data_IF_592071699282
#
_entry.id   IF_592071699282
#
_cell.length_a   1.000
_cell.length_b   1.000
_cell.length_c   1.000
_cell.angle_alpha   90.00
_cell.angle_beta   90.00
_cell.angle_gamma   90.00
#
_symmetry.space_group_name_H-M   'P 1'
#
loop_
_entity.id
_entity.type
_entity.pdbx_description
1 polymer ?
#
# COMPACT_ATOMS: atom_id res chain seq x y z
N UNK A 1 -9.13 -35.83 -5.43
CA UNK A 1 -8.47 -34.91 -4.50
C UNK A 1 -9.80 -34.60 -3.41
N UNK A 2 -9.03 -34.82 -1.99
CA UNK A 2 -10.35 -35.14 -0.97
C UNK A 2 -10.91 -33.33 -0.62
N UNK A 3 -12.11 -33.58 -0.55
CA UNK A 3 -12.45 -32.20 0.09
C UNK A 3 -11.97 -32.14 1.42
N UNK A 4 -11.71 -32.75 2.21
CA UNK A 4 -11.23 -32.72 3.90
C UNK A 4 -9.72 -32.23 3.34
N UNK A 5 -8.70 -32.80 2.81
CA UNK A 5 -7.25 -31.83 2.64
C UNK A 5 -7.04 -31.00 1.91
N UNK A 6 -8.03 -30.66 1.03
CA UNK A 6 -8.11 -29.32 1.27
C UNK A 6 -8.18 -28.22 2.00
N UNK A 7 -9.06 -28.88 3.15
CA UNK A 7 -9.25 -27.72 3.76
C UNK A 7 -7.82 -27.90 5.46
N UNK A 8 -7.08 -29.15 5.52
CA UNK A 8 -6.07 -29.25 6.35
C UNK A 8 -4.90 -28.25 5.58
N UNK A 9 -5.10 -28.31 3.74
CA UNK A 9 -3.54 -27.83 3.96
C UNK A 9 -3.95 -26.13 3.80
N UNK A 10 -5.10 -25.61 3.56
CA UNK A 10 -5.88 -24.02 3.67
C UNK A 10 -5.45 -24.05 5.53
N UNK A 11 -5.26 -25.16 6.35
CA UNK A 11 -5.35 -24.75 7.54
C UNK A 11 -4.14 -24.64 7.93
N UNK A 12 -3.36 -25.36 7.23
CA UNK A 12 -1.44 -25.03 7.38
C UNK A 12 -0.91 -23.54 6.22
N UNK A 13 -2.31 -23.01 5.50
CA UNK A 13 -1.98 -21.96 4.66
C UNK A 13 -2.65 -20.43 5.49
N UNK A 14 -3.41 -20.73 6.45
CA UNK A 14 -4.10 -20.08 7.19
C UNK A 14 -3.20 -19.41 8.38
N UNK A 15 -2.43 -20.24 8.42
CA UNK A 15 -1.48 -20.58 9.57
C UNK A 15 -0.28 -19.64 9.62
N UNK A 16 -0.51 -19.02 7.96
CA UNK A 16 0.91 -17.87 7.64
C UNK A 16 0.40 -16.60 7.95
N UNK A 17 -1.29 -16.25 8.17
CA UNK A 17 -1.54 -14.99 8.60
C UNK A 17 -1.41 -14.80 10.19
N UNK A 18 -0.32 -14.71 10.66
CA UNK A 18 -0.40 -13.92 12.36
C UNK A 18 -0.50 -12.53 12.05
N UNK A 19 -1.53 -11.47 12.14
CA UNK A 19 -1.37 -10.28 12.48
C UNK A 19 -0.85 -10.24 13.91
N UNK A 20 0.17 -9.12 13.88
CA UNK A 20 0.88 -8.25 15.16
C UNK A 20 0.10 -9.29 16.21
N UNK A 21 0.27 -9.56 16.93
CA UNK A 21 -0.36 -10.00 18.23
C UNK A 21 -1.30 -8.54 19.28
N UNK A 22 -0.43 -7.52 18.96
CA UNK A 22 -0.96 -6.17 19.49
C UNK A 22 -2.45 -5.80 18.84
N UNK A 23 -2.06 -6.01 17.22
CA UNK A 23 -2.88 -5.57 16.26
C UNK A 23 -4.58 -6.32 16.51
N UNK A 24 -4.12 -8.15 16.34
CA UNK A 24 -5.12 -8.82 16.82
C UNK A 24 -6.18 -8.68 18.09
N UNK A 25 -5.18 -8.34 19.18
CA UNK A 25 -5.88 -7.89 20.06
C UNK A 25 -7.08 -7.08 20.23
N UNK A 26 -6.18 -5.75 19.87
CA UNK A 26 -7.23 -4.43 19.75
C UNK A 26 -8.26 -4.62 18.73
N UNK A 27 -8.43 -5.77 17.80
CA UNK A 27 -9.22 -5.63 16.69
C UNK A 27 -10.83 -6.41 17.39
N UNK A 28 -10.17 -7.67 18.40
CA UNK A 28 -11.34 -8.19 19.17
C UNK A 28 -12.03 -6.98 20.07
N UNK A 29 -10.71 -6.30 20.60
CA UNK A 29 -11.56 -5.57 21.52
C UNK A 29 -12.57 -4.16 20.89
N UNK A 30 -12.01 -3.85 19.90
CA UNK A 30 -13.25 -2.92 18.96
C UNK A 30 -14.01 -3.93 18.64
N UNK A 31 -14.43 -4.83 17.88
CA UNK A 31 -15.15 -5.94 17.64
C UNK A 31 -16.18 -5.93 18.90
N UNK A 32 -16.12 -6.54 20.04
CA UNK A 32 -17.21 -6.86 20.87
C UNK A 32 -17.39 -5.37 21.32
N UNK A 33 -16.71 -3.99 21.51
CA UNK A 33 -17.18 -2.41 21.67
C UNK A 33 -18.06 -1.97 20.48
N UNK A 34 -17.93 -2.26 19.40
CA UNK A 34 -18.62 -2.39 18.23
C UNK A 34 -20.32 -3.15 18.80
N UNK A 35 -20.48 -4.20 18.85
CA UNK A 35 -21.05 -4.96 19.69
C UNK A 35 -22.32 -4.32 20.50
N UNK A 36 -21.65 -3.87 21.39
CA UNK A 36 -22.25 -3.02 22.49
C UNK A 36 -22.70 -1.95 22.28
N UNK A 37 -21.74 -1.20 21.73
CA UNK A 37 -22.26 0.28 21.42
C UNK A 37 -22.34 0.74 20.17
N UNK A 38 -22.48 -0.38 19.40
CA UNK A 38 -22.85 0.57 17.74
C UNK A 38 -22.03 1.29 17.62
N UNK A 39 -21.02 2.16 18.20
CA UNK A 39 -19.86 3.06 17.49
C UNK A 39 -18.45 2.19 17.16
N UNK A 40 -18.33 2.78 15.89
CA UNK A 40 -16.91 2.58 15.63
C UNK A 40 -15.74 2.65 16.08
N UNK A 41 -14.53 2.20 16.19
CA UNK A 41 -13.63 2.02 17.44
C UNK A 41 -14.10 2.53 18.71
N UNK A 42 -15.02 1.91 19.35
CA UNK A 42 -14.97 1.51 21.04
C UNK A 42 -14.08 0.67 20.84
N UNK A 43 -13.39 0.22 22.01
CA UNK A 43 -12.69 -0.61 22.31
C UNK A 43 -13.74 -1.17 24.05
N UNK A 44 -13.57 -2.79 24.20
CA UNK A 44 -14.13 -3.12 25.17
C UNK A 44 -12.99 -4.00 25.89
N UNK A 45 -12.21 -3.66 26.97
CA UNK A 45 -11.10 -3.92 27.82
C UNK A 45 -11.71 -5.54 28.63
N UNK A 46 -12.77 -5.98 28.62
CA UNK A 46 -13.20 -7.15 29.29
C UNK A 46 -14.15 -6.27 30.22
N UNK A 47 -14.05 -4.98 30.79
CA UNK A 47 -14.72 -4.56 32.10
C UNK A 47 -16.29 -3.53 31.49
N UNK A 48 -15.20 -2.48 30.60
CA UNK A 48 -16.13 -1.19 30.46
C UNK A 48 -15.71 -0.98 29.33
N UNK A 49 -17.14 -0.16 27.97
CA UNK A 49 -16.30 0.49 26.88
C UNK A 49 -14.82 1.39 27.33
N UNK A 50 -13.93 1.71 26.31
CA UNK A 50 -13.08 2.34 26.54
C UNK A 50 -12.47 3.20 25.28
N UNK A 51 -11.74 4.44 24.86
CA UNK A 51 -11.26 4.85 23.78
C UNK A 51 -10.65 3.91 23.33
N UNK A 52 -10.71 4.27 21.82
CA UNK A 52 -9.71 3.39 21.41
C UNK A 52 -7.96 3.85 21.46
N UNK A 53 -7.33 3.39 21.30
CA UNK A 53 -5.90 3.39 21.82
C UNK A 53 -4.63 2.43 21.16
N UNK A 54 -5.24 1.90 19.70
CA UNK A 54 -4.21 1.85 19.17
C UNK A 54 -3.47 2.56 18.17
N UNK A 55 -2.33 2.44 17.53
CA UNK A 55 -1.09 3.19 17.48
C UNK A 55 -0.91 2.85 15.80
N UNK A 56 -2.57 2.39 15.20
CA UNK A 56 -2.40 1.87 13.58
C UNK A 56 -3.18 2.95 13.25
N UNK A 57 -3.51 2.40 11.61
CA UNK A 57 -4.26 3.49 10.58
C UNK A 57 -5.98 2.67 11.24
N UNK A 58 -6.87 3.37 11.23
CA UNK A 58 -8.15 3.55 11.66
C UNK A 58 -8.79 2.33 10.91
N UNK A 59 -8.51 1.84 9.42
CA UNK A 59 -9.77 2.07 8.53
C UNK A 59 -9.77 0.08 9.29
N UNK A 60 -8.78 -0.72 9.34
CA UNK A 60 -8.90 -2.12 9.70
C UNK A 60 -9.62 -2.03 10.81
N UNK A 61 -9.82 -1.42 11.92
CA UNK A 61 -10.89 -1.56 13.24
C UNK A 61 -12.08 -0.97 12.56
N UNK A 62 -12.33 -0.32 11.75
CA UNK A 62 -13.72 -0.16 10.95
C UNK A 62 -14.12 -1.24 10.11
N UNK A 63 -13.18 -1.60 9.39
CA UNK A 63 -14.19 -2.75 7.96
C UNK A 63 -13.98 -3.97 8.70
N UNK A 64 -13.13 -4.65 9.53
CA UNK A 64 -12.80 -5.97 9.85
C UNK A 64 -14.37 -6.65 11.46
N UNK A 65 -14.28 -5.43 12.01
CA UNK A 65 -15.40 -5.82 13.11
C UNK A 65 -16.95 -5.69 12.07
N UNK A 66 -17.10 -5.23 10.88
CA UNK A 66 -18.60 -4.66 10.08
C UNK A 66 -18.26 -6.27 9.45
N UNK A 67 -17.43 -6.28 8.98
CA UNK A 67 -17.41 -8.01 8.04
C UNK A 67 -18.00 -8.92 9.29
N UNK A 68 -16.90 -8.77 10.21
CA UNK A 68 -17.13 -10.49 11.01
C UNK A 68 -18.94 -10.20 11.74
N UNK A 69 -19.47 -8.59 11.90
CA UNK A 69 -21.02 -8.94 12.27
C UNK A 69 -21.75 -9.50 10.91
N UNK A 70 -21.29 -8.76 9.69
CA UNK A 70 -22.34 -8.80 8.80
C UNK A 70 -22.34 -10.65 8.13
N UNK A 71 -21.08 -11.25 8.41
CA UNK A 71 -20.87 -12.33 7.52
C UNK A 71 -21.46 -13.51 9.30
N UNK A 72 -21.48 -13.02 10.66
CA UNK A 72 -21.51 -13.74 11.21
C UNK A 72 -20.76 -14.54 11.41
N UNK A 73 -19.05 -14.14 11.85
CA UNK A 73 -18.02 -14.93 11.99
C UNK A 73 -17.17 -14.44 12.64
N UNK A 74 -16.12 -14.80 13.25
CA UNK A 74 -15.10 -14.68 13.84
C UNK A 74 -14.42 -13.40 13.53
N UNK A 75 -13.55 -12.59 14.39
CA UNK A 75 -12.49 -11.71 13.90
C UNK A 75 -11.38 -12.31 13.11
N UNK A 76 -10.45 -13.13 13.27
CA UNK A 76 -9.82 -13.88 12.50
C UNK A 76 -10.55 -14.42 11.46
N UNK A 77 -11.69 -14.72 10.95
CA UNK A 77 -12.07 -15.19 9.57
C UNK A 77 -12.37 -13.66 9.21
N UNK A 78 -12.80 -12.83 9.54
CA UNK A 78 -12.95 -11.53 9.28
C UNK A 78 -11.87 -10.88 8.38
N UNK A 79 -10.71 -11.02 9.29
CA UNK A 79 -9.29 -11.02 8.82
C UNK A 79 -8.86 -11.33 7.95
N UNK A 80 -9.07 -12.56 7.32
CA UNK A 80 -8.84 -13.77 6.65
C UNK A 80 -9.57 -12.98 5.03
N UNK A 81 -10.87 -13.54 4.87
CA UNK A 81 -11.43 -12.86 4.24
C UNK A 81 -11.10 -11.33 3.95
N UNK A 82 -10.74 -10.08 4.66
CA UNK A 82 -10.74 -8.93 4.23
C UNK A 82 -9.22 -9.02 3.63
N UNK A 83 -8.46 -9.16 3.79
CA UNK A 83 -7.29 -9.51 3.48
C UNK A 83 -6.90 -10.09 1.97
N UNK A 84 -7.11 -11.79 2.21
CA UNK A 84 -6.76 -12.25 1.17
C UNK A 84 -8.22 -12.06 0.32
N UNK A 85 -8.75 -11.81 0.72
CA UNK A 85 -9.73 -11.29 -0.78
C UNK A 85 -9.93 -9.77 -1.25
N UNK A 86 -8.68 -9.07 -0.84
CA UNK A 86 -8.61 -7.95 -1.46
C UNK A 86 -7.46 -7.82 -2.15
N UNK A 87 -6.37 -8.75 -1.91
CA UNK A 87 -5.44 -9.41 -2.78
C UNK A 87 -6.09 -9.91 -3.98
N UNK A 88 -6.98 -11.14 -3.82
CA UNK A 88 -7.47 -12.24 -4.72
C UNK A 88 -8.60 -10.91 -5.73
N UNK A 89 -9.09 -10.06 -5.45
CA UNK A 89 -9.49 -9.13 -6.40
C UNK A 89 -9.35 -8.64 -6.96
N UNK A 90 -8.09 -7.66 -5.92
CA UNK A 90 -6.99 -7.50 -6.74
C UNK A 90 -6.24 -7.87 -8.10
N UNK A 91 -5.83 -9.11 -7.94
CA UNK A 91 -5.11 -9.88 -9.17
C UNK A 91 -6.00 -9.88 -10.38
N UNK A 92 -7.19 -10.73 -9.34
CA UNK A 92 -8.27 -10.69 -10.65
C UNK A 92 -8.51 -9.98 -11.88
N UNK A 93 -8.88 -8.32 -11.15
CA UNK A 93 -8.88 -7.22 -11.90
C UNK A 93 -7.47 -7.22 -12.89
N UNK A 94 -6.34 -7.10 -12.01
CA UNK A 94 -4.86 -7.03 -12.75
C UNK A 94 -4.93 -7.74 -14.21
N UNK A 95 -5.39 -9.29 -13.81
CA UNK A 95 -5.12 -10.52 -15.36
C UNK A 95 -6.29 -10.02 -15.77
N UNK A 96 -7.44 -9.56 -15.89
CA UNK A 96 -8.14 -8.87 -16.65
C UNK A 96 -7.92 -7.37 -17.56
N UNK A 97 -7.49 -6.90 -16.51
CA UNK A 97 -6.75 -5.90 -17.16
C UNK A 97 -5.68 -6.37 -18.41
N UNK A 98 -4.63 -7.06 -18.09
CA UNK A 98 -3.72 -7.44 -18.97
C UNK A 98 -3.92 -8.28 -19.93
N UNK A 99 -5.62 -8.93 -19.78
CA UNK A 99 -5.92 -9.86 -20.96
C UNK A 99 -6.29 -9.20 -21.84
N UNK A 100 -7.28 -7.69 -21.49
CA UNK A 100 -7.56 -7.08 -22.23
C UNK A 100 -6.05 -5.86 -23.20
N UNK A 101 -5.69 -5.78 -22.57
CA UNK A 101 -4.16 -5.16 -23.28
C UNK A 101 -3.74 -6.03 -24.02
N UNK A 102 -3.45 -7.25 -23.86
CA UNK A 102 -2.39 -8.19 -24.86
C UNK A 102 -3.17 -8.79 -25.43
N UNK A 103 -3.37 -9.21 -27.00
CA UNK A 103 -4.28 -10.25 -27.53
C UNK A 103 -3.49 -11.37 -27.68
N UNK A 104 -2.05 -11.56 -27.56
CA UNK A 104 -1.29 -12.77 -27.93
C UNK A 104 -1.20 -13.93 -26.67
N UNK A 105 -1.54 -15.19 -26.72
CA UNK A 105 -1.87 -15.90 -25.60
C UNK A 105 -0.44 -16.00 -24.71
N UNK A 106 0.54 -15.92 -25.42
CA UNK A 106 1.81 -15.86 -24.67
C UNK A 106 2.39 -14.55 -24.18
N UNK A 107 1.67 -13.01 -24.28
CA UNK A 107 1.70 -11.99 -23.66
C UNK A 107 0.81 -12.25 -22.15
N UNK A 108 -0.31 -12.70 -22.67
CA UNK A 108 -1.31 -13.20 -21.43
C UNK A 108 -0.75 -14.09 -20.54
N UNK A 109 -0.10 -14.93 -20.75
CA UNK A 109 0.42 -16.16 -19.86
C UNK A 109 1.80 -15.21 -19.02
N UNK A 110 2.59 -14.58 -19.62
CA UNK A 110 3.66 -13.73 -19.10
C UNK A 110 2.84 -12.85 -17.77
N UNK A 111 1.63 -12.41 -18.40
CA UNK A 111 0.77 -11.29 -17.21
C UNK A 111 0.59 -12.42 -16.62
N UNK A 112 -0.05 -13.64 -16.71
CA UNK A 112 -0.83 -14.26 -15.65
C UNK A 112 0.33 -15.03 -14.32
N UNK A 113 1.54 -15.37 -14.96
CA UNK A 113 2.76 -15.85 -14.32
C UNK A 113 3.38 -14.79 -13.25
N UNK A 114 3.40 -13.20 -13.84
CA UNK A 114 4.13 -11.85 -13.16
C UNK A 114 3.56 -11.68 -12.48
N UNK A 115 1.91 -11.76 -12.53
CA UNK A 115 0.90 -11.06 -11.06
C UNK A 115 1.10 -12.35 -10.09
N UNK A 116 0.86 -13.64 -11.01
CA UNK A 116 0.39 -15.19 -9.33
C UNK A 116 1.24 -14.54 -8.97
N UNK A 117 3.24 -14.32 -9.40
CA UNK A 117 4.09 -14.93 -8.57
C UNK A 117 3.71 -13.45 -7.30
N UNK A 118 3.74 -12.20 -7.87
CA UNK A 118 2.90 -11.30 -7.39
C UNK A 118 2.27 -11.67 -5.89
N UNK A 119 0.96 -12.61 -6.38
CA UNK A 119 -0.09 -12.79 -5.31
C UNK A 119 0.78 -13.29 -4.62
N UNK A 120 1.16 -14.90 -4.62
CA UNK A 120 1.84 -15.61 -3.84
C UNK A 120 2.81 -14.64 -2.58
N UNK A 121 4.04 -13.68 -3.67
CA UNK A 121 4.50 -12.98 -2.12
C UNK A 121 4.03 -11.83 -1.61
N UNK A 122 2.44 -11.44 -2.03
CA UNK A 122 1.81 -10.44 -1.05
C UNK A 122 0.94 -11.47 -0.12
N UNK A 123 0.48 -12.69 -0.11
CA UNK A 123 0.09 -13.44 0.67
C UNK A 123 1.26 -13.93 1.68
N UNK A 124 2.22 -14.47 0.97
CA UNK A 124 3.25 -14.35 2.08
C UNK A 124 3.67 -13.68 2.50
N UNK A 125 3.74 -11.82 2.60
CA UNK A 125 3.97 -10.99 3.46
C UNK A 125 2.75 -10.76 4.37
N UNK A 126 1.77 -10.93 3.91
CA UNK A 126 0.41 -11.32 4.51
C UNK A 126 0.21 -9.56 5.39
N UNK A 127 -0.70 -9.75 6.50
CA UNK A 127 -1.39 -8.24 7.21
C UNK A 127 -2.00 -7.01 6.32
N UNK A 128 -1.96 -5.91 7.35
CA UNK A 128 -2.23 -4.75 6.46
C UNK A 128 -1.19 -4.34 5.19
N UNK A 129 0.06 -4.98 4.99
CA UNK A 129 1.08 -4.66 3.96
C UNK A 129 0.49 -5.17 2.82
N UNK A 130 -0.47 -5.94 2.92
CA UNK A 130 -0.98 -6.52 1.49
C UNK A 130 -1.55 -5.43 0.43
N UNK A 131 -2.37 -4.40 0.75
CA UNK A 131 -2.71 -3.40 0.31
C UNK A 131 -1.81 -2.59 -0.43
N UNK A 132 -0.37 -2.14 -0.24
CA UNK A 132 0.59 -2.15 -0.83
C UNK A 132 0.71 -2.37 -2.52
N UNK A 133 0.71 -4.16 -2.45
CA UNK A 133 1.03 -4.28 -3.83
C UNK A 133 -0.89 -4.59 -4.56
N UNK A 134 -1.77 -3.93 -3.89
CA UNK A 134 -3.27 -4.54 -4.20
C UNK A 134 -3.82 -3.17 -5.29
N UNK A 135 -3.49 -2.11 -4.95
CA UNK A 135 -3.76 -1.20 -5.83
C UNK A 135 -2.72 -1.47 -7.09
N UNK A 136 -1.57 -1.64 -7.11
CA UNK A 136 -1.04 -1.53 -7.98
C UNK A 136 -1.25 -2.45 -8.92
N UNK A 137 -1.67 -3.91 -8.42
CA UNK A 137 -1.91 -5.25 -9.34
C UNK A 137 -3.59 -4.92 -9.77
N UNK A 138 -4.42 -3.71 -8.98
CA UNK A 138 -5.47 -3.98 -10.26
C UNK A 138 -5.48 -2.95 -10.62
N UNK A 139 -5.39 -1.54 -10.42
CA UNK A 139 -5.13 -0.18 -11.03
C UNK A 139 -4.53 -0.09 -12.44
N UNK A 140 -3.33 -0.58 -12.52
CA UNK A 140 -2.05 -0.23 -13.31
C UNK A 140 -2.43 -0.86 -14.56
N UNK A 141 -2.79 -2.15 -15.34
CA UNK A 141 -2.97 -2.95 -15.79
C UNK A 141 -4.69 -2.21 -16.56
N UNK A 142 -5.70 -2.26 -15.86
CA UNK A 142 -6.92 -1.57 -16.44
C UNK A 142 -6.71 0.31 -16.67
N UNK A 143 -5.53 0.29 -16.02
CA UNK A 143 -5.44 1.94 -16.74
C UNK A 143 -4.54 1.93 -17.66
N UNK A 144 -4.07 0.81 -17.81
CA UNK A 144 -3.03 1.18 -19.15
C UNK A 144 -4.09 0.10 -20.24
N UNK A 145 -4.59 -0.41 -20.08
CA UNK A 145 -5.97 -0.56 -21.42
C UNK A 145 -6.84 0.64 -21.37
N UNK A 146 -7.59 1.03 -20.86
CA UNK A 146 -8.18 2.47 -21.31
C UNK A 146 -7.31 3.74 -21.84
N UNK A 147 -6.01 3.64 -21.00
CA UNK A 147 -5.20 4.61 -21.77
C UNK A 147 -4.45 4.85 -23.41
N UNK A 148 -4.75 3.31 -23.29
CA UNK A 148 -3.74 2.69 -24.50
C UNK A 148 -4.64 2.38 -25.84
N UNK A 149 -5.84 2.06 -25.81
CA UNK A 149 -6.83 1.30 -26.63
C UNK A 149 -8.08 2.84 -26.74
N UNK A 150 -8.49 2.74 -27.86
CA UNK A 150 -9.53 3.72 -28.39
C UNK A 150 -10.82 3.26 -27.01
N UNK A 151 -10.82 3.70 -26.16
CA UNK A 151 -12.20 3.13 -25.05
C UNK A 151 -12.97 4.19 -25.50
N UNK A 152 -14.22 3.64 -24.95
CA UNK A 152 -15.21 4.55 -24.71
C UNK A 152 -15.49 5.77 -23.47
N UNK A 153 -15.34 6.97 -23.79
CA UNK A 153 -14.87 7.78 -22.37
C UNK A 153 -15.83 7.21 -20.92
N UNK A 154 -17.40 6.81 -21.45
CA UNK A 154 -17.95 5.96 -20.24
C UNK A 154 -17.26 5.45 -19.47
N UNK A 155 -16.13 4.68 -19.96
CA UNK A 155 -15.60 2.66 -19.19
C UNK A 155 -14.25 4.00 -18.42
N UNK A 156 -14.28 5.05 -18.46
CA UNK A 156 -12.74 6.09 -17.91
C UNK A 156 -13.23 6.63 -16.87
N UNK A 157 -14.99 6.54 -16.93
CA UNK A 157 -15.67 7.41 -16.17
C UNK A 157 -15.79 6.29 -14.66
N UNK A 158 -16.40 5.38 -15.35
CA UNK A 158 -16.60 3.91 -14.59
C UNK A 158 -15.31 3.69 -13.52
N UNK A 159 -13.91 3.12 -14.89
CA UNK A 159 -13.24 2.95 -13.76
C UNK A 159 -12.61 4.39 -13.04
N UNK A 160 -12.65 5.65 -13.36
CA UNK A 160 -11.99 6.16 -12.44
C UNK A 160 -13.07 6.69 -11.13
N UNK A 161 -14.43 6.81 -10.86
CA UNK A 161 -15.01 6.34 -9.81
C UNK A 161 -14.40 5.05 -8.65
N UNK A 162 -14.52 4.01 -9.55
CA UNK A 162 -13.95 2.78 -9.23
C UNK A 162 -12.42 2.72 -8.35
N UNK A 163 -11.73 3.19 -9.31
CA UNK A 163 -10.10 3.73 -8.67
C UNK A 163 -10.00 4.40 -7.20
N UNK A 164 -11.09 5.65 -7.60
CA UNK A 164 -10.84 6.55 -6.55
C UNK A 164 -11.44 6.27 -5.00
N UNK A 165 -12.33 5.37 -5.03
CA UNK A 165 -13.09 4.57 -4.33
C UNK A 165 -11.97 3.42 -3.59
N UNK A 166 -11.45 2.61 -4.48
CA UNK A 166 -10.36 1.82 -4.42
C UNK A 166 -9.11 2.44 -3.42
N UNK A 167 -8.63 3.81 -4.10
CA UNK A 167 -7.37 4.62 -3.59
C UNK A 167 -7.74 5.02 -2.19
N UNK A 168 -8.89 5.59 -2.38
CA UNK A 168 -9.84 6.13 -0.62
C UNK A 168 -9.46 5.33 0.47
N UNK A 169 -10.69 3.80 0.01
CA UNK A 169 -10.30 2.58 0.88
C UNK A 169 -8.99 2.45 1.26
N UNK A 170 -8.03 2.14 0.64
CA UNK A 170 -6.83 1.39 0.65
C UNK A 170 -5.94 2.87 1.72
N UNK A 171 -5.65 4.01 1.42
CA UNK A 171 -5.64 5.39 2.11
C UNK A 171 -6.13 5.18 3.58
N UNK A 172 -7.29 4.68 3.85
CA UNK A 172 -8.26 4.40 4.93
C UNK A 172 -7.47 3.14 5.78
N UNK A 173 -7.26 2.46 5.04
CA UNK A 173 -7.18 1.40 5.83
C UNK A 173 -5.35 1.14 5.96
N UNK A 174 -4.36 1.60 5.33
CA UNK A 174 -2.91 1.61 5.11
C UNK A 174 -2.61 3.40 4.81
N UNK A 175 -1.98 4.21 5.37
CA UNK A 175 -2.13 5.37 4.64
C UNK A 175 -0.73 5.45 3.45
N UNK A 176 -1.03 6.12 2.28
CA UNK A 176 -0.56 6.25 1.11
C UNK A 176 -0.31 5.18 0.36
N UNK A 177 -0.84 4.03 0.28
CA UNK A 177 -0.36 2.81 0.17
C UNK A 177 -0.80 2.72 -1.37
N UNK A 178 -2.04 3.47 -1.89
CA UNK A 178 -2.31 3.37 -3.15
C UNK A 178 -2.07 4.49 -4.03
N UNK A 179 -1.17 4.99 -3.43
CA UNK A 179 -0.86 6.75 -3.80
C UNK A 179 0.22 6.24 -5.88
N UNK A 180 1.34 5.59 -5.89
CA UNK A 180 1.67 5.13 -6.53
C UNK A 180 0.90 5.16 -7.96
N UNK A 181 0.48 3.95 -7.93
CA UNK A 181 -0.26 3.36 -9.13
C UNK A 181 -1.99 4.48 -9.07
N UNK A 182 -1.70 5.21 -8.16
CA UNK A 182 -2.65 6.24 -8.61
C UNK A 182 -2.16 7.42 -9.67
N UNK A 183 -0.89 7.66 -9.53
CA UNK A 183 0.20 8.40 -10.16
C UNK A 183 0.28 8.06 -11.41
N UNK A 184 0.52 6.79 -11.34
CA UNK A 184 1.00 5.82 -12.70
C UNK A 184 0.13 6.22 -13.33
N UNK A 185 -1.61 6.10 -13.03
CA UNK A 185 -2.53 5.94 -14.19
C UNK A 185 -2.54 7.87 -14.91
N UNK A 186 -2.84 8.69 -13.88
CA UNK A 186 -2.93 10.04 -13.97
C UNK A 186 -1.96 10.29 -14.97
N UNK A 187 -0.12 10.10 -14.98
CA UNK A 187 0.44 10.87 -15.56
C UNK A 187 0.62 9.76 -17.01
N UNK A 188 -0.14 8.25 -17.20
CA UNK A 188 -0.03 7.82 -18.23
C UNK A 188 -1.39 8.50 -18.87
N UNK A 189 -2.49 8.76 -18.51
CA UNK A 189 -3.93 9.33 -19.13
C UNK A 189 -3.60 10.93 -19.40
N UNK A 190 -2.94 11.30 -18.83
CA UNK A 190 -2.56 13.00 -19.28
C UNK A 190 -1.92 13.08 -20.38
N UNK A 191 -0.45 12.47 -20.28
CA UNK A 191 0.59 12.37 -20.88
C UNK A 191 0.82 11.82 -22.38
N UNK A 192 -0.59 11.02 -22.43
CA UNK A 192 -0.97 10.02 -23.55
C UNK A 192 -1.00 10.90 -24.53
N UNK A 193 -0.42 10.97 -25.79
CA UNK A 193 -1.15 12.38 -26.44
C UNK A 193 -2.23 11.65 -27.46
N UNK A 194 -2.31 10.49 -27.77
CA UNK A 194 -3.57 10.01 -28.36
C UNK A 194 -4.89 9.57 -27.83
N UNK A 195 -4.73 9.96 -26.00
CA UNK A 195 -6.04 10.40 -25.66
C UNK A 195 -6.81 11.22 -25.65
N UNK A 196 -8.29 10.97 -25.77
CA UNK A 196 -9.28 12.29 -26.18
C UNK A 196 -8.91 13.08 -24.73
N UNK A 197 -8.79 14.74 -25.11
CA UNK A 197 -9.49 15.43 -23.68
C UNK A 197 -10.41 14.78 -22.68
N UNK A 198 -11.63 14.55 -23.31
CA UNK A 198 -12.89 14.40 -22.80
C UNK A 198 -12.63 13.58 -21.80
N UNK A 199 -11.75 12.02 -21.95
CA UNK A 199 -11.40 10.97 -21.22
C UNK A 199 -10.91 11.35 -20.08
N UNK A 200 -9.37 12.08 -20.26
CA UNK A 200 -8.91 12.88 -19.82
C UNK A 200 -9.56 13.13 -18.12
N UNK A 201 -10.66 14.37 -18.86
CA UNK A 201 -11.65 15.40 -17.79
C UNK A 201 -11.98 14.17 -16.95
N UNK A 202 -13.23 13.37 -17.48
CA UNK A 202 -14.11 12.84 -17.11
C UNK A 202 -13.40 11.61 -16.11
N UNK A 203 -11.96 11.17 -16.45
CA UNK A 203 -11.35 10.11 -15.20
C UNK A 203 -11.02 11.06 -14.40
N UNK A 204 -10.05 11.88 -14.42
CA UNK A 204 -9.71 12.78 -13.16
C UNK A 204 -11.38 13.06 -12.46
N UNK A 205 -12.08 13.90 -13.07
CA UNK A 205 -13.26 14.04 -12.03
C UNK A 205 -14.07 13.10 -11.59
N UNK A 206 -14.01 12.12 -11.94
CA UNK A 206 -14.58 10.35 -11.67
C UNK A 206 -13.35 9.75 -10.18
N UNK A 207 -12.04 10.16 -10.66
CA UNK A 207 -10.81 9.62 -9.51
C UNK A 207 -11.84 10.39 -8.20
N UNK A 208 -11.43 11.94 -8.53
CA UNK A 208 -11.91 13.02 -7.33
C UNK A 208 -13.26 12.84 -6.81
N UNK A 209 -14.38 12.08 -7.38
CA UNK A 209 -15.57 11.72 -6.84
C UNK A 209 -15.62 10.98 -5.94
N UNK A 210 -15.03 9.39 -6.35
CA UNK A 210 -14.69 8.56 -6.03
C UNK A 210 -13.86 8.38 -4.15
N UNK A 211 -12.45 9.17 -4.56
CA UNK A 211 -12.19 9.59 -3.47
C UNK A 211 -12.27 10.33 -2.50
N UNK A 212 -13.32 11.24 -2.65
CA UNK A 212 -13.95 12.62 -1.89
C UNK A 212 -15.35 11.16 -0.93
N UNK A 213 -15.63 10.94 -1.51
CA UNK A 213 -16.92 10.05 -1.47
C UNK A 213 -15.66 9.26 0.28
N UNK A 214 -14.64 8.34 0.16
CA UNK A 214 -14.11 7.86 1.33
C UNK A 214 -13.95 8.64 2.20
N UNK A 215 -13.51 10.48 1.72
CA UNK A 215 -13.05 10.95 2.52
C UNK A 215 -14.13 11.96 3.79
N UNK A 216 -15.18 12.17 2.67
CA UNK A 216 -16.81 12.36 3.59
C UNK A 216 -17.43 11.36 4.48
N UNK A 217 -17.21 9.91 4.12
CA UNK A 217 -17.91 8.99 4.83
C UNK A 217 -16.79 8.69 5.97
N UNK A 218 -15.52 8.61 5.93
CA UNK A 218 -14.63 8.52 6.96
C UNK A 218 -14.66 9.61 8.34
N UNK A 219 -14.87 10.83 7.59
CA UNK A 219 -14.76 12.23 8.38
C UNK A 219 -16.21 11.66 8.81
N UNK A 220 -17.16 11.54 8.37
CA UNK A 220 -18.57 11.86 9.55
C UNK A 220 -18.41 10.32 9.99
N UNK A 221 -17.85 9.58 9.81
CA UNK A 221 -17.49 8.01 11.19
C UNK A 221 -16.72 8.57 12.45
N UNK A 222 -15.58 9.56 11.79
CA UNK A 222 -14.90 10.14 13.47
C UNK A 222 -15.49 11.55 14.07
N UNK A 223 -16.69 11.65 13.35
CA UNK A 223 -16.93 12.76 13.96
C UNK A 223 -18.16 11.72 15.50
N UNK A 224 -18.95 11.50 14.54
CA UNK A 224 -19.95 9.95 15.69
C UNK A 224 -19.29 9.52 16.50
N UNK A 225 -17.60 9.36 16.21
CA UNK A 225 -16.52 8.43 17.74
C UNK A 225 -16.38 9.44 18.30
N UNK A 226 -16.16 10.64 17.96
CA UNK A 226 -15.86 11.90 18.55
C UNK A 226 -16.83 12.42 20.10
N UNK A 227 -18.07 12.49 19.19
CA UNK A 227 -19.31 12.73 19.97
C UNK A 227 -19.49 11.94 21.04
N UNK A 228 -19.66 10.81 20.89
CA UNK A 228 -19.58 9.33 21.80
C UNK A 228 -18.37 9.49 22.81
N UNK A 229 -17.63 9.61 22.56
CA UNK A 229 -15.94 9.69 23.54
C UNK A 229 -16.00 10.99 24.36
N UNK A 230 -16.62 12.32 23.82
CA UNK A 230 -16.83 13.31 24.87
C UNK A 230 -18.03 13.47 25.72
N UNK A 231 -18.74 12.74 25.31
CA UNK A 231 -19.72 12.34 25.99
C UNK A 231 -19.90 11.37 27.31
N UNK A 232 -19.04 10.58 26.95
CA UNK A 232 -18.81 9.56 27.75
C UNK A 232 -17.36 9.12 28.95
N UNK A 233 -16.24 10.13 28.16
CA UNK A 233 -14.85 10.76 28.39
C UNK A 233 -14.50 12.10 28.74
N UNK A 234 -15.14 12.48 28.73
CA UNK A 234 -14.77 14.22 28.70
C UNK A 234 -13.37 14.50 29.11
N UNK A 235 -12.49 13.86 29.75
CA UNK A 235 -11.50 14.23 29.89
C UNK A 235 -10.16 13.30 29.37
N UNK A 236 -10.45 12.20 28.05
CA UNK A 236 -10.01 11.76 27.13
C UNK A 236 -9.03 12.93 25.89
N UNK A 237 -8.47 12.21 25.79
CA UNK A 237 -7.34 13.21 24.49
C UNK A 237 -7.81 12.39 23.87
N UNK A 238 -8.54 12.94 22.47
CA UNK A 238 -8.29 12.42 21.63
C UNK A 238 -7.40 12.42 20.64
N UNK A 239 -6.22 11.39 20.63
CA UNK A 239 -4.93 11.72 19.72
C UNK A 239 -5.10 11.63 18.18
N UNK A 240 -4.41 12.42 17.64
CA UNK A 240 -4.66 12.05 16.08
C UNK A 240 -3.78 10.24 15.54
N UNK A 241 -4.78 9.73 15.54
CA UNK A 241 -4.92 8.27 14.91
C UNK A 241 -3.93 8.01 13.64
N UNK A 242 -3.02 8.78 13.96
CA UNK A 242 -2.15 8.35 12.81
C UNK A 242 -0.73 7.69 12.70
N UNK A 243 0.41 6.86 12.18
CA UNK A 243 1.73 6.88 12.31
C UNK A 243 2.33 7.65 12.39
N UNK A 244 3.09 8.51 13.40
CA UNK A 244 4.02 9.08 13.68
C UNK A 244 5.28 8.85 12.47
N UNK A 245 5.45 9.92 11.33
CA UNK A 245 6.20 10.23 10.22
C UNK A 245 7.61 10.47 11.10
N UNK A 246 7.95 10.87 11.90
CA UNK A 246 9.01 11.19 12.74
C UNK A 246 9.28 10.05 13.73
N UNK A 247 8.73 9.93 14.27
CA UNK A 247 8.78 8.49 14.46
C UNK A 247 9.35 7.05 13.81
N UNK A 248 8.69 7.12 12.78
CA UNK A 248 9.39 5.84 11.92
C UNK A 248 10.53 6.60 10.95
N UNK A 249 10.83 8.01 10.54
CA UNK A 249 12.19 8.18 10.29
C UNK A 249 13.27 8.06 10.99
N UNK A 250 12.96 8.50 12.62
CA UNK A 250 13.69 7.75 13.71
C UNK A 250 14.29 6.47 13.84
N UNK A 251 13.09 5.93 13.89
CA UNK A 251 13.45 4.13 13.91
C UNK A 251 14.27 3.82 12.65
N UNK A 252 13.97 4.28 11.36
CA UNK A 252 14.26 4.27 10.00
C UNK A 252 16.21 4.45 10.20
N UNK A 253 16.72 5.23 11.14
CA UNK A 253 17.70 5.64 11.08
C UNK A 253 18.81 4.37 12.04
N UNK A 254 18.02 3.62 12.25
CA UNK A 254 18.75 2.03 13.22
C UNK A 254 19.18 1.29 11.83
N UNK A 255 18.69 1.56 10.44
CA UNK A 255 19.18 0.75 9.46
C UNK A 255 20.65 0.11 9.51
N UNK A 256 21.60 1.12 9.64
CA UNK A 256 23.00 1.23 9.09
C UNK A 256 23.77 0.79 10.93
N UNK A 257 23.60 -0.13 11.19
CA UNK A 257 24.27 -0.50 12.86
C UNK A 257 25.44 -0.05 13.39
N UNK A 258 26.48 -0.80 11.87
CA UNK A 258 27.67 -0.47 12.17
C UNK A 258 28.02 1.12 12.39
N UNK A 259 27.81 2.34 11.98
CA UNK A 259 27.87 3.63 12.03
C UNK A 259 26.94 4.01 13.29
N UNK A 260 25.97 3.56 13.82
CA UNK A 260 25.22 3.93 14.72
C UNK A 260 25.83 4.43 16.11
N UNK A 261 26.75 5.52 16.76
CA UNK A 261 26.97 5.44 17.72
C UNK A 261 25.87 6.36 18.84
N UNK A 262 24.32 6.18 18.43
CA UNK A 262 23.18 6.38 19.32
C UNK A 262 22.49 5.30 19.71
N UNK A 263 23.08 3.87 18.92
CA UNK A 263 22.29 2.93 19.39
C UNK A 263 20.98 2.86 18.80
N UNK A 264 20.49 3.89 18.03
CA UNK A 264 19.29 3.79 17.46
C UNK A 264 18.61 2.10 16.82
N UNK A 265 17.41 1.72 17.07
CA UNK A 265 17.27 0.45 16.72
C UNK A 265 15.57 0.64 15.46
N UNK A 266 15.67 -0.28 14.98
CA UNK A 266 14.47 -0.31 14.40
C UNK A 266 12.89 -1.42 15.25
N UNK A 267 12.57 -0.40 16.70
CA UNK A 267 11.91 -0.82 17.56
C UNK A 267 11.77 0.78 18.03
N UNK A 268 10.42 0.28 18.44
CA UNK A 268 8.97 1.55 18.65
C UNK A 268 9.58 2.13 20.10
N UNK A 269 10.48 0.82 21.08
CA UNK A 269 10.90 1.30 22.53
C UNK A 269 12.18 2.32 22.05
N UNK A 270 12.46 2.20 21.28
CA UNK A 270 14.02 3.02 21.13
C UNK A 270 13.39 4.50 21.12
N UNK A 271 12.59 4.60 20.36
CA UNK A 271 12.10 5.88 19.82
C UNK A 271 11.15 6.71 21.47
N UNK A 272 10.30 5.85 21.85
CA UNK A 272 9.75 6.26 23.08
C UNK A 272 10.92 6.18 24.56
N UNK A 273 11.66 5.57 24.36
CA UNK A 273 12.54 5.55 25.80
C UNK A 273 13.57 6.82 25.40
N UNK A 274 13.93 7.53 23.80
CA UNK A 274 14.12 8.41 23.42
C UNK A 274 13.63 9.68 23.96
N UNK A 275 12.14 9.92 23.74
CA UNK A 275 11.15 10.79 23.79
C UNK A 275 11.08 10.65 26.04
N UNK A 276 11.00 9.37 26.15
CA UNK A 276 10.34 9.68 27.33
C UNK A 276 11.68 10.48 28.68
N UNK A 277 13.11 9.73 27.96
CA UNK A 277 14.50 10.98 28.45
C UNK A 277 14.61 11.63 28.07
N UNK A 278 14.46 12.60 27.25
CA UNK A 278 14.54 13.97 26.56
C UNK A 278 13.23 15.03 27.55
N UNK A 279 11.75 14.27 27.75
CA UNK A 279 10.90 14.57 28.72
C UNK A 279 11.37 14.81 30.42
N UNK A 280 12.05 13.67 30.46
CA UNK A 280 12.76 13.46 31.80
C UNK A 280 13.67 15.22 31.97
N UNK A 281 14.12 15.56 31.43
CA UNK A 281 14.73 16.80 30.85
C UNK A 281 13.97 18.15 30.54
N UNK A 282 13.86 19.28 31.66
CA UNK A 282 12.85 19.87 32.19
C UNK A 282 12.55 20.92 31.06
N UNK A 283 13.50 20.78 30.07
CA UNK A 283 12.99 22.20 29.02
C UNK A 283 11.74 21.68 28.17
N UNK A 284 11.24 20.31 28.10
CA UNK A 284 10.78 20.09 26.82
C UNK A 284 9.34 18.91 27.34
N UNK A 285 9.41 19.30 28.33
CA UNK A 285 7.71 18.69 28.93
C UNK A 285 6.36 19.18 28.10
N UNK A 286 6.33 20.17 27.90
CA UNK A 286 5.33 20.45 26.61
C UNK A 286 5.48 20.17 25.17
N UNK A 287 6.37 19.58 25.04
CA UNK A 287 6.39 19.01 23.37
C UNK A 287 5.99 17.42 23.24
N UNK A 288 5.17 17.93 22.02
CA UNK A 288 4.33 16.11 21.34
C UNK A 288 5.91 15.33 21.30
N UNK A 289 5.87 13.94 21.17
CA UNK A 289 6.69 13.13 21.02
C UNK A 289 7.24 13.38 19.60
N UNK A 290 6.71 13.60 18.48
CA UNK A 290 6.29 14.09 17.57
C UNK A 290 7.91 14.91 16.64
N UNK A 291 7.46 16.10 17.45
CA UNK A 291 8.28 17.21 17.47
C UNK A 291 9.73 17.35 18.30
N UNK A 292 9.46 16.60 19.20
CA UNK A 292 11.24 15.55 20.04
C UNK A 292 11.81 15.51 18.93
N UNK A 293 11.19 14.31 18.05
CA UNK A 293 11.65 13.21 17.36
C UNK A 293 12.59 13.95 16.11
N UNK A 294 11.54 15.44 15.71
CA UNK A 294 11.81 15.66 14.13
C UNK A 294 13.22 16.60 15.00
N UNK A 295 13.21 17.57 16.09
CA UNK A 295 14.11 18.49 16.41
C UNK A 295 15.21 16.98 16.26
N UNK A 296 15.95 16.39 17.11
CA UNK A 296 16.85 15.19 17.12
C UNK A 296 16.85 15.08 15.81
N UNK A 297 16.35 14.29 14.90
CA UNK A 297 16.39 14.03 12.94
C UNK A 297 17.45 15.55 12.59
N UNK A 298 16.67 16.63 12.64
CA UNK A 298 17.69 18.04 12.43
C UNK A 298 18.56 17.73 12.95
N UNK A 299 18.67 17.51 14.35
CA UNK A 299 19.96 17.30 14.71
C UNK A 299 21.03 16.46 14.36
N UNK A 300 20.74 15.43 13.83
CA UNK A 300 21.56 14.34 13.56
C UNK A 300 21.90 14.44 11.61
N UNK A 301 20.98 15.31 11.35
CA UNK A 301 20.88 15.84 9.83
C UNK A 301 22.40 17.19 9.47
N UNK A 302 22.39 17.70 10.71
CA UNK A 302 23.58 18.72 10.92
C UNK A 302 24.43 18.36 10.83
N UNK A 303 24.50 17.33 12.13
CA UNK A 303 25.84 16.82 13.23
C UNK A 303 26.58 16.08 12.30
N UNK A 304 25.72 15.28 12.07
CA UNK A 304 26.47 13.70 11.76
C UNK A 304 25.67 13.68 10.05
N UNK A 305 25.65 14.21 9.23
CA UNK A 305 25.23 14.34 7.60
C UNK A 305 25.76 13.30 6.83
N UNK A 306 26.88 12.44 7.30
CA UNK A 306 27.72 11.82 6.41
C UNK A 306 27.01 10.30 6.81
N UNK A 307 26.31 9.87 8.36
CA UNK A 307 25.74 8.62 8.64
C UNK A 307 24.29 8.69 7.91
N UNK A 308 23.24 9.98 7.66
CA UNK A 308 22.00 9.92 6.97
C UNK A 308 22.22 10.03 5.62
N UNK A 309 23.61 10.35 4.91
CA UNK A 309 24.14 9.91 3.45
C UNK A 309 23.91 8.06 3.30
N UNK A 310 25.19 8.08 4.10
CA UNK A 310 25.12 6.43 3.58
C UNK A 310 23.81 5.70 4.39
N UNK A 311 22.93 5.90 5.62
CA UNK A 311 22.18 5.15 5.64
C UNK A 311 20.83 5.30 4.16
N UNK A 312 20.83 6.15 3.68
CA UNK A 312 19.89 6.89 2.40
C UNK A 312 20.48 5.55 1.22
N UNK A 313 21.86 5.58 0.75
CA UNK A 313 22.49 5.08 -0.09
C UNK A 313 22.14 3.53 0.14
N UNK A 314 22.38 2.88 1.65
CA UNK A 314 22.20 1.81 1.97
C UNK A 314 20.68 1.55 1.57
N UNK A 315 20.08 2.30 2.05
CA UNK A 315 18.48 1.99 1.80
C UNK A 315 18.02 1.79 0.10
N UNK A 316 18.73 2.56 -0.95
CA UNK A 316 18.88 2.81 -2.10
C UNK A 316 19.36 1.67 -2.64
N UNK A 317 20.05 0.93 -2.57
CA UNK A 317 21.00 -0.20 -2.59
C UNK A 317 19.94 -1.43 -2.40
N UNK A 318 19.48 -1.46 -1.54
CA UNK A 318 18.14 -2.48 -0.94
C UNK A 318 17.12 -2.76 -2.30
N UNK A 319 16.67 -1.18 -2.12
CA UNK A 319 15.55 -0.72 -3.38
C UNK A 319 16.11 -1.23 -4.16
N UNK A 320 17.06 -0.96 -5.31
CA UNK A 320 17.79 -1.10 -6.14
C UNK A 320 17.74 -2.88 -6.73
N UNK A 321 18.45 -3.84 -5.69
CA UNK A 321 18.52 -4.94 -5.70
C UNK A 321 16.24 -5.34 -5.75
N UNK A 322 16.02 -4.86 -5.06
CA UNK A 322 14.20 -5.32 -5.20
C UNK A 322 13.87 -5.03 -6.63
N UNK A 323 14.56 -3.72 -7.30
CA UNK A 323 14.18 -4.02 -8.94
C UNK A 323 14.94 -4.75 -9.34
N UNK A 324 15.71 -5.61 -9.56
CA UNK A 324 16.43 -5.93 -10.15
C UNK A 324 15.71 -7.57 -10.27
N UNK A 325 15.69 -7.65 -8.68
CA UNK A 325 15.22 -8.97 -8.10
C UNK A 325 13.79 -9.70 -8.88
N UNK A 326 12.89 -8.17 -9.07
CA UNK A 326 11.51 -7.77 -9.52
C UNK A 326 11.13 -7.78 -11.22
N UNK A 327 11.67 -6.94 -11.57
CA UNK A 327 11.90 -6.72 -12.86
C UNK A 327 12.90 -7.48 -14.06
N UNK A 328 13.82 -8.24 -13.41
CA UNK A 328 14.38 -9.14 -14.09
C UNK A 328 14.67 -9.01 -15.95
N UNK A 329 14.11 -10.16 -16.20
CA UNK A 329 14.12 -10.06 -17.88
C UNK A 329 13.76 -8.85 -18.52
N UNK A 330 12.29 -8.03 -17.86
CA UNK A 330 11.85 -6.89 -18.08
C UNK A 330 13.25 -5.73 -18.44
N UNK A 331 13.78 -5.51 -17.08
CA UNK A 331 15.11 -4.56 -17.95
C UNK A 331 15.89 -4.73 -18.72
N UNK A 332 16.35 -6.33 -19.49
CA UNK A 332 17.15 -6.08 -20.25
C UNK A 332 15.79 -6.08 -21.84
N UNK A 333 14.38 -6.40 -21.77
CA UNK A 333 13.97 -6.11 -22.60
C UNK A 333 13.50 -4.47 -22.89
N UNK A 334 13.44 -4.04 -21.59
CA UNK A 334 13.35 -2.30 -21.82
C UNK A 334 14.83 -1.66 -22.24
N UNK A 335 15.77 -2.26 -22.25
CA UNK A 335 16.91 -1.76 -23.23
C UNK A 335 17.33 -2.13 -24.41
N UNK A 336 16.49 -3.51 -24.69
CA UNK A 336 16.67 -3.63 -26.31
C UNK A 336 15.55 -2.91 -27.27
N UNK A 337 14.20 -2.92 -26.60
CA UNK A 337 12.80 -2.72 -26.83
C UNK A 337 12.74 -0.86 -26.26
N UNK A 338 12.58 0.24 -26.72
CA UNK A 338 12.45 1.28 -26.36
C UNK A 338 10.82 1.14 -26.29
N UNK A 339 10.30 1.55 -25.17
CA UNK A 339 8.59 1.89 -25.02
C UNK A 339 8.44 3.07 -25.65
N UNK A 340 6.90 3.65 -25.64
CA UNK A 340 6.43 5.28 -25.34
C UNK A 340 7.05 6.03 -24.35
N UNK A 341 7.74 7.11 -24.13
CA UNK A 341 8.37 7.34 -23.05
C UNK A 341 7.55 7.97 -21.99
N UNK A 342 6.23 8.13 -22.40
CA UNK A 342 5.22 8.15 -20.93
C UNK A 342 4.92 7.05 -20.69
N UNK A 343 5.20 5.86 -21.18
CA UNK A 343 4.76 4.79 -20.25
C UNK A 343 6.33 4.54 -19.27
N UNK A 344 6.99 4.76 -19.85
CA UNK A 344 8.27 4.95 -18.63
C UNK A 344 8.16 5.80 -17.88
N UNK A 345 8.21 7.06 -18.13
CA UNK A 345 7.83 8.20 -17.43
C UNK A 345 6.89 7.52 -16.08
N UNK A 346 5.58 7.03 -16.58
CA UNK A 346 4.86 6.65 -15.34
C UNK A 346 4.80 5.57 -13.90
N UNK A 347 5.83 4.40 -14.76
CA UNK A 347 6.33 3.95 -14.52
C UNK A 347 7.57 4.61 -13.31
N UNK A 348 8.29 5.11 -13.82
CA UNK A 348 9.21 6.11 -13.18
C UNK A 348 8.47 6.74 -11.98
N UNK A 349 7.59 7.47 -12.14
CA UNK A 349 6.87 8.42 -10.61
C UNK A 349 6.73 7.09 -9.99
N UNK A 350 6.14 5.95 -10.75
CA UNK A 350 5.29 4.99 -9.62
C UNK A 350 6.85 4.26 -9.02
N UNK A 351 7.66 4.61 -9.02
CA UNK A 351 9.03 3.97 -8.56
C UNK A 351 9.39 4.86 -7.58
N UNK A 352 9.81 6.10 -7.85
CA UNK A 352 9.94 7.34 -6.91
C UNK A 352 9.43 7.43 -5.17
N UNK A 353 7.71 7.67 -5.75
CA UNK A 353 6.80 7.63 -4.65
C UNK A 353 6.67 6.57 -4.26
N UNK A 354 6.85 5.15 -4.75
CA UNK A 354 6.59 4.17 -3.77
C UNK A 354 7.83 3.83 -3.18
N UNK A 355 8.97 4.59 -3.56
CA UNK A 355 10.21 4.39 -2.64
C UNK A 355 10.49 5.17 -1.53
N UNK A 356 9.90 6.40 -1.66
CA UNK A 356 9.37 7.03 -0.39
C UNK A 356 9.90 6.68 0.73
N UNK A 357 8.62 5.53 1.26
CA UNK A 357 8.23 5.22 2.47
C UNK A 357 9.45 4.02 3.15
N UNK A 358 10.43 3.61 2.26
CA UNK A 358 11.24 2.25 2.37
C UNK A 358 12.57 3.35 2.70
N UNK A 359 12.63 4.24 2.13
CA UNK A 359 13.75 5.50 2.27
C UNK A 359 14.05 5.92 3.46
N UNK A 360 12.58 6.70 3.96
CA UNK A 360 12.02 7.28 5.00
C UNK A 360 12.42 6.22 6.11
N UNK A 361 11.53 4.86 6.26
CA UNK A 361 11.57 3.36 7.04
C UNK A 361 12.84 3.04 7.21
N UNK A 362 12.55 1.48 7.25
CA UNK A 362 13.62 0.40 6.67
C UNK A 362 13.02 -0.09 5.67
N UNK A 363 13.75 -0.67 4.61
CA UNK A 363 13.53 -1.24 3.45
C UNK A 363 13.29 -2.69 3.55
N UNK A 364 12.17 -3.14 4.35
CA UNK A 364 11.91 -4.43 4.34
C UNK A 364 10.90 -4.92 3.57
N UNK A 365 10.49 -5.70 2.72
CA UNK A 365 9.87 -6.82 2.09
C UNK A 365 8.29 -6.22 2.07
N UNK A 366 8.19 -5.87 3.53
CA UNK A 366 6.69 -5.33 3.77
C UNK A 366 6.41 -4.13 3.63
N UNK A 367 7.70 -3.23 3.55
CA UNK A 367 7.36 -1.61 3.70
C UNK A 367 7.76 -1.47 2.03
N UNK A 368 8.39 -2.00 1.16
CA UNK A 368 8.53 -2.55 -0.28
C UNK A 368 8.18 -3.02 -1.30
N UNK A 369 6.94 -3.50 -1.01
CA UNK A 369 5.73 -4.25 -1.28
C UNK A 369 5.37 -3.76 -2.63
N UNK A 370 4.92 -2.13 -2.56
CA UNK A 370 4.60 -1.30 -3.33
C UNK A 370 5.77 -1.08 -4.51
N UNK A 371 6.99 -1.10 -4.01
CA UNK A 371 7.49 -0.88 -4.96
C UNK A 371 8.20 -1.84 -5.69
N UNK A 372 8.22 -3.50 -4.97
CA UNK A 372 8.21 -4.29 -5.64
C UNK A 372 7.06 -4.77 -6.71
N UNK A 373 6.37 -4.49 -6.66
CA UNK A 373 4.30 -4.20 -7.07
C UNK A 373 4.79 -3.97 -8.21
N UNK A 374 5.27 -2.63 -8.42
CA UNK A 374 5.46 -1.61 -9.56
C UNK A 374 6.34 -2.27 -10.58
N UNK A 375 7.46 -2.76 -10.05
CA UNK A 375 8.99 -3.18 -10.60
C UNK A 375 7.63 -4.71 -11.45
N UNK A 376 6.85 -5.60 -10.90
CA UNK A 376 6.74 -6.58 -11.32
C UNK A 376 5.89 -6.49 -12.78
N UNK A 377 4.90 -5.25 -12.47
CA UNK A 377 4.06 -4.77 -13.45
C UNK A 377 4.97 -4.10 -14.35
N UNK A 378 5.93 -3.06 -14.33
CA UNK A 378 7.44 -2.63 -15.28
C UNK A 378 7.45 -4.22 -15.97
N UNK A 379 8.05 -5.31 -15.20
CA UNK A 379 8.30 -6.25 -16.07
C UNK A 379 7.75 -6.90 -17.22
N UNK A 380 6.37 -6.92 -16.66
CA UNK A 380 5.35 -7.92 -17.24
C UNK A 380 5.27 -6.53 -18.72
N UNK A 381 5.44 -5.33 -18.86
CA UNK A 381 5.20 -4.61 -20.03
C UNK A 381 6.02 -4.87 -20.52
N UNK A 382 7.36 -4.88 -20.04
CA UNK A 382 8.48 -4.53 -20.90
C UNK A 382 8.66 -5.60 -21.48
N UNK A 383 8.34 -7.08 -21.05
CA UNK A 383 8.71 -8.04 -21.70
C UNK A 383 7.79 -8.51 -23.31
N UNK A 384 6.51 -7.99 -22.69
CA UNK A 384 5.47 -7.95 -23.84
C UNK A 384 5.30 -6.82 -24.96
N UNK A 385 5.93 -5.83 -24.64
CA UNK A 385 6.56 -4.77 -25.79
C UNK A 385 7.80 -5.32 -26.67
N UNK A 386 8.88 -6.09 -25.86
CA UNK A 386 9.78 -6.53 -26.92
C UNK A 386 9.15 -7.55 -27.41
N UNK A 387 8.50 -8.56 -27.26
CA UNK A 387 7.52 -9.41 -27.72
C UNK A 387 7.06 -9.23 -29.21
N UNK A 388 6.11 -8.14 -28.90
CA UNK A 388 5.08 -7.55 -30.17
C UNK A 388 6.39 -7.21 -31.18
N UNK A 389 7.37 -6.19 -30.92
CA UNK A 389 8.22 -5.50 -31.90
C UNK A 389 9.34 -7.16 -32.25
N UNK A 390 9.02 -8.04 -32.08
CA UNK A 390 10.39 -9.29 -32.03
C UNK A 390 9.40 -10.03 -33.54
N UNK A 391 8.01 -10.16 -33.28
CA UNK A 391 6.60 -10.47 -34.01
C UNK A 391 6.44 -9.69 -35.35
N UNK A 392 6.29 -8.40 -34.89
CA UNK A 392 6.39 -7.07 -36.28
C UNK A 392 7.27 -7.46 -37.30
N UNK A 393 8.61 -7.33 -36.86
CA UNK A 393 9.99 -7.62 -37.68
C UNK A 393 10.21 -9.15 -38.18
N UNK A 394 9.26 -9.75 -37.47
CA UNK A 394 9.17 -11.55 -38.13
C UNK A 394 8.39 -11.21 -39.57
N UNK A 395 7.20 -10.71 -39.24
CA UNK A 395 5.97 -10.89 -40.35
C UNK A 395 6.58 -9.87 -41.71
N UNK A 396 7.54 -8.37 -41.03
CA UNK A 396 8.06 -7.64 -42.07
C UNK A 396 8.68 -8.48 -43.42
N UNK A 397 9.89 -9.45 -42.63
CA UNK A 397 10.74 -9.72 -43.20
C UNK A 397 10.14 -10.85 -44.51
N UNK A 398 9.11 -11.61 -43.83
CA UNK A 398 8.65 -13.13 -44.65
C UNK A 398 7.54 -11.67 -46.17
N UNK A 399 7.39 -10.54 -45.90
CA UNK A 399 6.18 -10.13 -46.94
C UNK A 399 7.27 -9.30 -48.02
N UNK A 400 8.54 -9.49 -47.90
CA UNK A 400 10.05 -9.09 -48.62
C UNK A 400 10.69 -10.45 -49.21
#
# INVERSE_FOLDING_TARGET
MNFASFFTTIKHFLWFYKPTEGRFIHLGFVNEGFKRSGIPWVEYDGSQLIPFCAADDIGIYWLIPRIAHALDCSVERAICIFFYGSALFSWTLGIIGFFLLYRSVVQRFVAFIGLSSLLLLTLYIGDVYILYSSAAMALMPLGMYLSLNDTKPIYCGIFGVFAGLFVGIDHFVRSYCAVPPLLFVLILCWFQRDCARSKKGILTCAIVVGLMSVVFFTHHQKNRYHAYIHQSYPTARLDNYQHGIWHTIYCGLGFFKFMNKRNIEWNDSCAQNFIERMRQNKNNVDLSGEEILKTEIINIMSNESHFMVFSLFGKIGVLILFLLLSAQIGLIAAFIVRKPLVIDLSFFIAFVTSAVFPLLAMPFLTYGLSFISCAVVYNIVSINYAYAQLIQKRSTNYAQ
#
